data_IF_017259160852
#
_entry.id   IF_017259160852
#
_cell.length_a   1.000
_cell.length_b   1.000
_cell.length_c   1.000
_cell.angle_alpha   90.00
_cell.angle_beta   90.00
_cell.angle_gamma   90.00
#
_symmetry.space_group_name_H-M   'P 1'
#
loop_
_entity.id
_entity.type
_entity.pdbx_description
1 polymer ?
#
# COMPACT_ATOMS: atom_id res chain seq x y z
N UNK A 1 16.16 5.66 -12.39
CA UNK A 1 15.69 4.82 -11.44
C UNK A 1 15.95 3.45 -11.77
N UNK A 2 16.69 2.16 -10.78
CA UNK A 2 16.78 1.39 -10.80
C UNK A 2 16.24 0.21 -9.42
N UNK A 3 15.05 -1.02 -10.21
CA UNK A 3 14.61 -1.79 -9.31
C UNK A 3 15.74 -3.01 -8.94
N UNK A 4 15.62 -3.36 -7.55
CA UNK A 4 16.65 -4.03 -7.16
C UNK A 4 15.45 -5.73 -6.83
N UNK A 5 15.97 -6.86 -6.90
CA UNK A 5 15.87 -7.96 -6.26
C UNK A 5 16.00 -8.29 -4.66
N UNK A 6 15.04 -8.39 -3.84
CA UNK A 6 15.36 -8.57 -2.52
C UNK A 6 16.03 -9.72 -2.12
N UNK A 7 15.89 -10.50 -3.55
CA UNK A 7 16.79 -12.12 -3.11
C UNK A 7 18.30 -11.40 -2.99
N UNK A 8 18.80 -10.23 -3.43
CA UNK A 8 20.10 -9.68 -3.09
C UNK A 8 19.93 -9.00 -2.03
N UNK A 9 20.33 -9.34 -0.70
CA UNK A 9 20.08 -8.64 0.44
C UNK A 9 21.01 -7.57 0.63
N UNK A 10 22.63 -7.85 -0.07
CA UNK A 10 23.58 -6.60 0.08
C UNK A 10 23.20 -5.17 -0.45
N UNK A 11 22.42 -5.75 -1.95
CA UNK A 11 21.94 -4.48 -2.57
C UNK A 11 20.67 -3.54 -1.87
N UNK A 12 20.03 -4.57 -1.07
CA UNK A 12 18.73 -4.14 -0.48
C UNK A 12 19.09 -3.54 0.61
N UNK A 13 20.02 -4.18 1.39
CA UNK A 13 21.00 -3.53 2.68
C UNK A 13 21.70 -1.73 2.09
N UNK A 14 22.13 -2.27 1.11
CA UNK A 14 22.56 -0.69 0.46
C UNK A 14 21.58 0.36 -0.38
N UNK A 15 20.41 -0.11 -0.38
CA UNK A 15 19.52 0.68 -0.93
C UNK A 15 18.61 1.47 0.30
N UNK A 16 18.70 0.53 1.48
CA UNK A 16 18.02 0.92 2.88
C UNK A 16 19.41 2.34 3.61
N UNK A 17 20.17 2.11 2.93
CA UNK A 17 20.89 2.67 3.62
C UNK A 17 21.46 4.21 2.94
N UNK A 18 20.98 4.26 2.01
CA UNK A 18 20.99 5.43 0.73
C UNK A 18 20.86 6.77 1.32
N UNK A 19 21.35 7.19 1.24
CA UNK A 19 21.46 9.54 1.90
C UNK A 19 20.93 10.09 0.59
N UNK A 20 19.72 11.18 1.20
CA UNK A 20 19.36 10.85 2.47
C UNK A 20 18.17 9.93 2.38
N UNK A 21 18.46 9.31 3.65
CA UNK A 21 17.14 8.16 3.85
C UNK A 21 15.77 8.23 3.61
N UNK A 22 15.05 7.29 2.73
CA UNK A 22 14.08 7.30 1.74
C UNK A 22 13.31 6.21 2.06
N UNK A 23 12.04 6.14 2.07
CA UNK A 23 11.00 5.21 1.80
C UNK A 23 11.57 4.19 0.61
N UNK A 24 12.17 2.50 1.15
CA UNK A 24 11.60 1.16 -0.03
C UNK A 24 9.99 0.75 0.11
N UNK A 25 10.17 0.42 -1.23
CA UNK A 25 8.65 -0.30 -1.28
C UNK A 25 9.09 -1.25 -2.06
N UNK A 26 8.45 -2.66 -1.68
CA UNK A 26 9.11 -3.54 -1.87
C UNK A 26 7.82 -5.03 -2.69
N UNK A 27 7.51 -5.36 -3.47
CA UNK A 27 6.57 -5.73 -3.80
C UNK A 27 6.60 -7.67 -3.92
N UNK A 28 5.89 -8.37 -2.72
CA UNK A 28 5.95 -9.31 -1.82
C UNK A 28 5.52 -10.33 -3.44
N UNK A 29 4.57 -9.96 -3.97
CA UNK A 29 3.85 -11.16 -4.82
C UNK A 29 3.50 -9.99 -6.11
N UNK A 30 2.55 -10.99 -7.04
CA UNK A 30 2.24 -10.16 -8.38
C UNK A 30 1.16 -9.61 -8.14
N UNK A 31 0.70 -8.78 -7.02
CA UNK A 31 -0.98 -8.83 -7.14
C UNK A 31 -0.68 -7.31 -5.96
N UNK A 32 -1.09 -8.00 -4.47
CA UNK A 32 -1.34 -7.03 -3.57
C UNK A 32 -0.62 -6.79 -2.34
N UNK A 33 0.67 -7.45 -2.27
CA UNK A 33 1.28 -7.72 -0.93
C UNK A 33 2.34 -7.06 -0.77
N UNK A 34 2.47 -5.68 -0.37
CA UNK A 34 3.78 -4.78 -0.20
C UNK A 34 4.54 -4.66 1.48
N UNK A 35 5.48 -4.60 1.18
CA UNK A 35 6.31 -4.41 2.42
C UNK A 35 6.92 -2.64 1.78
N UNK A 36 6.37 -1.78 3.29
CA UNK A 36 6.50 -0.47 2.85
C UNK A 36 7.77 -0.08 4.41
N UNK A 37 9.27 -0.14 4.18
CA UNK A 37 10.08 0.24 4.91
C UNK A 37 10.67 1.82 4.93
N UNK A 38 9.61 2.21 6.09
CA UNK A 38 10.11 3.64 6.43
C UNK A 38 11.39 3.74 7.00
N UNK A 39 12.63 4.40 6.80
CA UNK A 39 13.66 5.31 7.78
C UNK A 39 12.85 5.64 8.83
N UNK A 40 13.33 5.15 10.17
CA UNK A 40 13.21 5.86 11.91
C UNK A 40 13.75 7.43 11.82
N UNK A 41 13.19 7.94 11.60
CA UNK A 41 13.66 10.00 12.05
C UNK A 41 14.61 9.77 13.31
N UNK A 42 15.68 10.41 13.15
CA UNK A 42 16.56 10.55 14.47
C UNK A 42 15.72 11.34 15.68
N UNK A 43 14.76 11.78 15.74
CA UNK A 43 13.52 12.19 16.93
C UNK A 43 13.00 11.08 17.21
N UNK A 44 12.68 10.34 16.60
CA UNK A 44 11.80 9.13 16.71
C UNK A 44 11.56 8.63 18.23
N UNK A 45 12.33 8.85 19.27
CA UNK A 45 12.53 8.33 20.47
C UNK A 45 12.24 7.03 20.92
N UNK A 46 12.35 5.96 20.08
CA UNK A 46 12.60 4.84 20.11
C UNK A 46 13.82 4.35 20.48
N UNK A 47 13.80 3.64 22.26
CA UNK A 47 15.28 3.17 23.15
C UNK A 47 15.55 1.92 22.16
N UNK A 48 15.06 1.45 21.18
CA UNK A 48 15.74 0.43 20.23
C UNK A 48 16.23 1.61 18.98
N UNK A 49 17.17 1.66 18.99
CA UNK A 49 17.59 1.96 17.59
C UNK A 49 17.39 1.79 16.51
N UNK A 50 15.98 1.16 15.64
CA UNK A 50 15.84 0.64 14.58
C UNK A 50 16.08 1.90 13.46
N UNK A 51 16.92 0.88 12.16
CA UNK A 51 16.96 1.82 11.53
C UNK A 51 15.85 2.05 10.52
N UNK A 52 14.87 1.13 10.62
CA UNK A 52 13.58 1.57 9.63
C UNK A 52 12.46 1.17 10.49
N UNK A 53 10.75 0.99 10.05
CA UNK A 53 9.92 0.78 10.21
C UNK A 53 9.32 0.07 9.22
N UNK A 54 9.02 -0.97 9.33
CA UNK A 54 8.50 -2.34 8.59
C UNK A 54 7.16 -2.53 8.16
N UNK A 55 6.12 -1.74 7.76
CA UNK A 55 5.12 -2.32 7.51
C UNK A 55 4.70 -2.81 6.15
N UNK A 56 3.81 -3.93 6.44
CA UNK A 56 3.43 -4.78 5.41
C UNK A 56 2.05 -4.62 5.34
N UNK A 57 1.69 -4.84 3.80
CA UNK A 57 0.43 -4.23 3.22
C UNK A 57 -0.20 -5.30 2.77
N UNK A 58 -1.76 -5.70 2.68
CA UNK A 58 -2.69 -6.75 2.65
C UNK A 58 -1.72 -8.08 2.11
N UNK A 59 -0.93 -8.73 3.31
CA UNK A 59 -0.65 -9.88 3.21
C UNK A 59 -1.09 -11.24 2.64
N UNK A 60 -1.12 -11.72 1.62
CA UNK A 60 -0.97 -12.91 0.72
C UNK A 60 0.22 -13.72 0.03
N UNK A 61 0.65 -14.50 0.73
CA UNK A 61 1.87 -15.27 0.37
C UNK A 61 1.59 -16.48 -0.18
N UNK A 62 0.91 -17.38 -0.09
CA UNK A 62 0.51 -18.98 -0.20
C UNK A 62 -1.30 -18.91 -0.25
N UNK A 63 -1.57 -19.90 -0.35
CA UNK A 63 -2.82 -20.77 -0.45
C UNK A 63 -3.60 -19.79 -1.39
N UNK A 64 -5.25 -20.92 -1.84
CA UNK A 64 -5.89 -19.93 -2.32
C UNK A 64 -7.02 -18.61 -1.66
N UNK A 65 -7.18 -17.44 -2.69
CA UNK A 65 -8.01 -16.80 -2.44
C UNK A 65 -9.48 -17.44 -2.39
N UNK A 66 -10.19 -17.22 -1.57
CA UNK A 66 -11.79 -17.98 -1.49
C UNK A 66 -12.84 -17.45 -0.38
N UNK A 67 -13.12 -16.31 -1.13
CA UNK A 67 -14.78 -15.82 -0.37
C UNK A 67 -16.46 -16.31 -0.48
N UNK A 68 -16.70 -15.85 0.35
CA UNK A 68 -17.61 -16.77 1.14
C UNK A 68 -17.82 -18.04 1.02
N UNK A 69 -17.67 -18.80 0.22
CA UNK A 69 -17.66 -20.22 -0.22
C UNK A 69 -16.83 -20.94 -1.36
N UNK A 70 -15.49 -21.53 -1.41
CA UNK A 70 -14.87 -21.60 -2.54
C UNK A 70 -15.74 -22.45 -4.19
N UNK A 71 -17.17 -22.52 -3.59
CA UNK A 71 -17.64 -22.52 -4.73
C UNK A 71 -18.16 -21.35 -5.50
N UNK A 72 -18.06 -20.25 -4.70
CA UNK A 72 -18.47 -18.97 -5.39
C UNK A 72 -17.17 -18.38 -6.15
N UNK A 73 -16.21 -18.67 -5.69
CA UNK A 73 -15.42 -17.91 -6.42
C UNK A 73 -13.73 -18.04 -5.57
N UNK A 74 -12.75 -19.00 -6.38
CA UNK A 74 -11.25 -19.94 -5.98
C UNK A 74 -10.63 -18.79 -7.09
N UNK A 75 -9.46 -18.59 -6.47
CA UNK A 75 -8.07 -17.73 -6.86
C UNK A 75 -6.86 -18.11 -6.41
N UNK A 76 -5.69 -18.41 -7.74
CA UNK A 76 -4.67 -18.39 -7.07
C UNK A 76 -3.77 -17.19 -7.68
N UNK A 77 -2.43 -16.67 -6.94
CA UNK A 77 -1.88 -16.22 -7.95
C UNK A 77 -1.15 -17.36 -9.03
N UNK A 78 -0.64 -16.64 -10.14
CA UNK A 78 0.05 -17.04 -11.59
C UNK A 78 1.78 -17.18 -10.93
N UNK A 79 1.86 -15.84 -10.65
CA UNK A 79 3.41 -15.84 -10.00
C UNK A 79 3.75 -15.87 -8.81
N UNK A 80 4.03 -16.76 -8.59
CA UNK A 80 4.93 -17.52 -6.70
C UNK A 80 5.56 -15.90 -5.99
N UNK A 81 5.03 -15.75 -5.24
CA UNK A 81 5.75 -14.79 -4.38
C UNK A 81 6.88 -14.78 -3.51
N UNK A 82 7.57 -13.90 -3.15
CA UNK A 82 9.03 -13.58 -3.07
C UNK A 82 9.57 -14.23 -2.28
N UNK A 83 8.62 -14.62 -1.63
CA UNK A 83 9.50 -15.24 0.13
C UNK A 83 8.06 -16.64 0.08
N UNK A 84 8.45 -17.73 0.34
CA UNK A 84 7.38 -18.94 0.36
C UNK A 84 6.34 -18.70 1.85
N UNK A 85 6.92 -18.16 3.26
CA UNK A 85 6.59 -17.28 4.20
C UNK A 85 7.01 -16.13 4.93
N UNK A 86 5.89 -15.57 5.81
CA UNK A 86 6.17 -14.59 6.49
C UNK A 86 7.47 -14.48 7.59
N UNK A 87 7.80 -16.00 7.95
CA UNK A 87 8.56 -16.24 8.63
C UNK A 87 9.71 -16.41 7.55
N UNK A 88 9.96 -16.47 6.63
CA UNK A 88 11.50 -15.79 5.66
C UNK A 88 11.43 -14.54 5.61
N UNK A 89 10.46 -13.95 4.83
CA UNK A 89 10.48 -12.42 4.99
C UNK A 89 11.22 -11.73 6.17
N UNK A 90 10.67 -12.45 7.21
CA UNK A 90 11.51 -12.03 8.95
C UNK A 90 12.71 -12.43 9.05
N UNK A 91 13.18 -13.35 8.49
CA UNK A 91 14.51 -13.83 8.50
C UNK A 91 15.53 -13.01 7.65
N UNK A 92 14.81 -12.62 6.39
CA UNK A 92 15.52 -11.37 5.63
C UNK A 92 15.70 -10.49 6.40
N UNK A 93 14.62 -9.66 6.69
CA UNK A 93 14.33 -8.56 7.31
C UNK A 93 15.83 -8.47 8.75
N UNK A 94 15.80 -9.90 9.14
CA UNK A 94 17.01 -9.87 10.04
C UNK A 94 18.18 -9.14 10.11
N UNK A 95 18.69 -10.14 8.74
CA UNK A 95 19.67 -10.20 8.12
C UNK A 95 20.07 -8.53 7.88
N UNK A 96 19.13 -7.86 7.48
CA UNK A 96 18.87 -6.22 6.85
C UNK A 96 19.11 -5.68 8.03
N UNK A 97 19.09 -6.06 9.18
CA UNK A 97 19.15 -5.14 10.24
C UNK A 97 20.08 -5.45 11.49
N UNK A 98 20.92 -6.32 10.75
CA UNK A 98 22.53 -6.49 11.66
C UNK A 98 23.29 -5.13 11.31
N UNK A 99 23.23 -4.28 11.95
CA UNK A 99 23.86 -3.32 12.04
C UNK A 99 24.78 -3.37 13.53
N UNK A 100 25.98 -3.35 13.82
CA UNK A 100 26.69 -3.86 14.98
C UNK A 100 26.93 -2.62 16.32
N UNK A 101 26.39 -1.78 15.49
CA UNK A 101 26.25 -0.16 16.94
C UNK A 101 25.12 -0.87 17.59
N UNK A 102 23.93 -1.79 17.04
CA UNK A 102 22.98 -1.70 17.95
C UNK A 102 23.06 -2.58 18.61
N UNK A 103 24.07 -3.70 18.66
CA UNK A 103 24.25 -5.00 19.32
C UNK A 103 24.88 -3.78 21.08
N UNK A 104 25.17 -3.14 20.94
CA UNK A 104 25.78 -2.46 21.89
C UNK A 104 24.73 -2.52 23.35
N UNK A 105 23.62 -2.43 23.19
CA UNK A 105 22.36 -2.28 23.64
C UNK A 105 21.90 -3.25 24.79
N UNK A 106 21.47 -2.76 26.32
CA UNK A 106 20.76 -4.34 27.24
C UNK A 106 19.72 -4.42 26.22
N UNK A 107 18.73 -5.66 26.69
CA UNK A 107 17.93 -6.09 25.73
C UNK A 107 16.56 -5.36 26.78
N UNK A 108 15.80 -4.98 26.19
CA UNK A 108 14.36 -4.48 27.22
C UNK A 108 13.39 -5.58 26.84
N UNK A 109 12.32 -5.07 27.59
CA UNK A 109 11.52 -5.92 28.27
C UNK A 109 10.08 -5.92 27.37
N UNK A 110 9.75 -5.00 26.39
CA UNK A 110 8.71 -4.69 25.72
C UNK A 110 8.90 -5.38 24.07
N UNK A 111 8.08 -6.35 23.76
CA UNK A 111 8.01 -6.75 22.42
C UNK A 111 8.98 -7.78 22.07
N UNK A 112 8.63 -9.21 21.43
CA UNK A 112 9.69 -10.17 20.86
C UNK A 112 10.71 -9.41 20.43
N UNK A 113 12.04 -9.61 20.86
CA UNK A 113 13.37 -9.05 20.02
C UNK A 113 13.41 -8.97 18.75
N UNK A 114 12.60 -10.27 18.11
CA UNK A 114 12.61 -11.27 16.85
C UNK A 114 11.77 -10.92 15.82
N UNK A 115 10.88 -10.16 16.30
CA UNK A 115 9.54 -9.34 15.16
C UNK A 115 10.43 -8.44 14.25
N UNK A 116 10.26 -8.52 13.23
CA UNK A 116 10.33 -7.63 11.93
C UNK A 116 9.73 -6.67 11.47
N UNK A 117 8.69 -7.70 11.48
CA UNK A 117 7.54 -6.80 10.70
C UNK A 117 6.77 -6.09 11.98
N UNK A 118 6.45 -4.81 11.80
CA UNK A 118 6.23 -4.00 13.05
C UNK A 118 4.44 -3.63 13.02
N UNK A 119 4.04 -3.55 12.13
CA UNK A 119 2.77 -3.53 11.74
C UNK A 119 2.02 -4.13 10.33
N UNK A 120 0.80 -4.48 10.66
CA UNK A 120 0.22 -4.81 9.24
C UNK A 120 -0.81 -3.67 9.33
N UNK A 121 -0.72 -3.30 7.38
CA UNK A 121 -2.29 -2.41 6.98
C UNK A 121 -3.01 -3.64 6.12
N UNK A 122 -4.30 -3.64 6.39
CA UNK A 122 -5.64 -4.70 6.06
C UNK A 122 -6.14 -3.50 5.27
N UNK A 123 -6.37 -3.16 4.03
CA UNK A 123 -7.21 -2.31 3.18
C UNK A 123 -8.39 -3.25 2.75
N UNK A 124 -8.99 -4.03 2.68
CA UNK A 124 -10.47 -4.82 1.99
C UNK A 124 -10.46 -5.97 2.75
N UNK A 125 -11.74 -6.75 3.21
CA UNK A 125 -11.60 -7.75 3.66
C UNK A 125 -11.63 -9.36 2.61
N UNK A 126 -11.71 -9.27 1.30
CA UNK A 126 -11.54 -10.12 1.15
C UNK A 126 -9.93 -10.45 1.01
N UNK A 127 -10.50 -12.54 0.60
CA UNK A 127 -9.13 -12.99 0.94
C UNK A 127 -7.85 -12.90 -0.07
N UNK A 128 -7.75 -11.99 -0.94
CA UNK A 128 -7.06 -11.42 -1.60
C UNK A 128 -6.03 -10.51 -1.40
N UNK A 129 -6.49 -9.78 -0.09
CA UNK A 129 -6.10 -8.92 0.85
C UNK A 129 -5.64 -8.97 2.35
N UNK A 130 -7.26 -9.96 2.56
CA UNK A 130 -7.00 -10.20 4.07
C UNK A 130 -6.72 -11.56 4.76
N UNK A 131 -5.47 -12.32 3.93
CA UNK A 131 -5.28 -13.74 4.01
C UNK A 131 -5.45 -14.11 5.39
N UNK A 132 -6.44 -15.04 6.22
CA UNK A 132 -6.31 -15.35 7.36
C UNK A 132 -5.25 -16.27 7.68
N UNK A 133 -4.36 -17.15 6.40
CA UNK A 133 -3.88 -18.04 7.19
C UNK A 133 -2.44 -17.62 6.57
N UNK A 134 -1.80 -16.31 6.16
CA UNK A 134 -0.54 -16.03 5.70
C UNK A 134 -0.63 -14.70 7.08
N UNK A 135 -1.72 -14.62 7.22
CA UNK A 135 -1.63 -13.55 8.56
C UNK A 135 -1.35 -13.83 9.94
N UNK A 136 -2.02 -15.09 10.12
CA UNK A 136 -1.82 -15.77 11.55
C UNK A 136 -0.18 -16.72 11.16
N UNK A 137 0.57 -16.42 10.56
CA UNK A 137 2.10 -16.43 10.69
C UNK A 137 2.67 -15.30 11.31
N UNK A 138 2.21 -14.64 11.52
CA UNK A 138 2.67 -13.10 12.78
C UNK A 138 2.07 -13.40 14.04
N UNK A 139 3.18 -12.70 14.78
CA UNK A 139 3.07 -12.76 16.38
C UNK A 139 1.63 -12.00 16.63
N UNK A 140 1.07 -13.09 17.60
CA UNK A 140 -0.34 -12.28 17.57
C UNK A 140 -0.24 -10.54 18.60
N UNK A 141 0.73 -10.22 19.30
CA UNK A 141 1.05 -9.24 19.67
C UNK A 141 1.44 -7.63 18.37
N UNK A 142 1.63 -8.49 17.04
CA UNK A 142 1.01 -7.72 15.47
C UNK A 142 0.20 -6.67 15.78
N UNK A 143 0.57 -5.72 15.58
CA UNK A 143 -0.77 -4.90 15.43
C UNK A 143 -1.13 -4.73 14.04
N UNK A 144 -2.37 -4.92 14.48
CA UNK A 144 -3.51 -4.58 12.68
C UNK A 144 -3.95 -3.43 12.74
N UNK A 145 -4.07 -2.96 11.55
CA UNK A 145 -4.48 -1.48 11.09
C UNK A 145 -5.38 -2.18 9.50
N UNK A 146 -6.80 -1.83 9.89
CA UNK A 146 -7.25 -2.23 8.86
C UNK A 146 -9.17 -1.67 8.63
N UNK A 147 -9.24 -1.65 7.40
CA UNK A 147 -10.62 -0.83 6.71
C UNK A 147 -11.64 -1.64 7.89
N UNK A 148 -13.16 -1.15 7.93
CA UNK A 148 -13.88 -1.46 8.70
C UNK A 148 -14.17 -2.83 8.83
N UNK A 149 -14.61 -3.31 7.74
CA UNK A 149 -14.86 -4.76 7.95
C UNK A 149 -14.53 -5.46 7.52
N UNK A 150 -12.77 -5.89 7.20
CA UNK A 150 -11.46 -6.03 7.48
C UNK A 150 -11.11 -6.23 9.06
N UNK A 151 -11.47 -5.34 9.69
CA UNK A 151 -11.13 -5.02 11.27
C UNK A 151 -12.18 -5.75 11.94
N UNK A 152 -13.49 -6.10 11.52
CA UNK A 152 -14.15 -6.57 11.93
C UNK A 152 -14.28 -8.47 12.16
N UNK A 153 -14.03 -8.86 10.73
CA UNK A 153 -12.96 -9.99 10.13
C UNK A 153 -12.00 -11.15 11.01
N UNK A 154 -11.14 -9.72 11.20
CA UNK A 154 -9.85 -10.12 11.72
C UNK A 154 -9.97 -10.08 13.40
N UNK A 155 -10.95 -9.30 13.47
CA UNK A 155 -11.51 -9.24 15.39
C UNK A 155 -11.68 -10.76 15.72
N UNK A 156 -12.94 -11.36 14.70
CA UNK A 156 -13.44 -12.43 15.02
C UNK A 156 -12.78 -13.63 15.01
N UNK A 157 -11.55 -13.70 14.32
CA UNK A 157 -10.55 -14.44 14.20
C UNK A 157 -10.14 -14.90 15.64
N UNK A 158 -10.00 -14.00 16.81
CA UNK A 158 -9.71 -13.98 17.96
C UNK A 158 -8.26 -14.86 17.99
N UNK A 159 -7.59 -13.55 17.50
CA UNK A 159 -5.90 -14.42 17.11
C UNK A 159 -5.06 -12.98 17.48
N UNK A 160 -5.34 -11.79 17.50
CA UNK A 160 -4.49 -10.75 17.45
C UNK A 160 -5.06 -10.05 18.50
N UNK A 161 -4.23 -9.65 19.19
CA UNK A 161 -4.07 -8.79 20.50
C UNK A 161 -4.67 -7.32 20.50
N UNK A 162 -4.04 -7.06 19.69
CA UNK A 162 -4.46 -5.38 18.62
C UNK A 162 -5.07 -5.30 16.99
N UNK A 163 -6.16 -5.01 17.38
CA UNK A 163 -6.77 -4.78 15.89
C UNK A 163 -7.58 -3.04 16.10
N UNK A 164 -6.92 -2.67 15.05
CA UNK A 164 -7.37 -0.93 15.18
C UNK A 164 -8.28 -0.86 13.63
N UNK A 165 -9.28 -0.04 13.87
CA UNK A 165 -10.10 0.21 12.45
C UNK A 165 -9.48 1.33 12.00
N UNK A 166 -9.08 1.52 10.55
CA UNK A 166 -8.45 2.36 10.16
C UNK A 166 -9.16 3.72 10.08
N UNK A 167 -8.71 4.98 10.93
CA UNK A 167 -9.62 5.80 11.02
C UNK A 167 -9.53 6.60 9.62
N UNK A 168 -11.01 7.25 9.46
CA UNK A 168 -11.39 8.19 8.00
C UNK A 168 -10.26 9.55 8.00
N UNK A 169 -9.79 9.28 7.13
CA UNK A 169 -8.98 10.49 6.85
C UNK A 169 -10.04 11.39 5.55
N UNK A 170 -10.70 12.42 6.66
CA UNK A 170 -11.57 13.16 5.39
C UNK A 170 -11.14 14.77 4.76
N UNK A 171 -11.80 14.97 4.29
CA UNK A 171 -10.74 16.67 4.24
C UNK A 171 -10.83 17.73 5.16
N UNK A 172 -9.85 18.04 4.94
CA UNK A 172 -9.48 19.23 6.21
C UNK A 172 -9.14 18.39 6.86
N UNK A 173 -8.71 16.98 7.68
CA UNK A 173 -8.45 16.58 8.42
C UNK A 173 -7.06 16.33 8.61
N UNK A 174 -6.97 17.11 9.84
CA UNK A 174 -4.76 17.14 10.26
C UNK A 174 -4.50 15.24 10.04
N UNK A 175 -3.90 15.08 9.36
CA UNK A 175 -3.15 13.80 9.18
C UNK A 175 -2.89 13.08 10.98
N UNK A 176 -2.01 14.00 11.43
CA UNK A 176 -1.52 13.60 12.86
C UNK A 176 -2.50 13.70 13.73
N UNK A 177 -3.50 14.27 13.34
CA UNK A 177 -4.90 13.66 14.36
C UNK A 177 -5.53 12.35 14.40
N UNK A 178 -5.20 11.22 13.36
CA UNK A 178 -5.42 10.53 13.47
C UNK A 178 -4.91 9.79 14.85
N UNK A 179 -5.77 8.74 15.17
CA UNK A 179 -4.99 7.80 16.09
C UNK A 179 -3.88 7.25 15.88
N UNK A 180 -2.83 7.18 16.47
CA UNK A 180 -1.93 6.53 16.60
C UNK A 180 -1.14 5.36 17.32
N UNK A 181 -2.50 4.72 18.04
CA UNK A 181 -2.29 3.86 19.13
C UNK A 181 -1.26 2.93 18.35
N UNK A 182 0.09 2.25 19.10
CA UNK A 182 0.71 1.30 18.62
C UNK A 182 1.47 1.64 17.56
N UNK A 183 1.47 2.86 16.73
CA UNK A 183 2.24 3.37 16.27
C UNK A 183 2.94 4.59 16.70
N UNK A 184 4.43 4.72 15.91
CA UNK A 184 5.37 5.86 16.61
C UNK A 184 4.88 7.67 15.75
N UNK A 185 4.74 8.18 16.90
CA UNK A 185 4.34 9.65 16.65
C UNK A 185 4.22 10.14 15.39
N UNK A 186 5.44 9.67 14.50
CA UNK A 186 5.63 10.20 13.00
C UNK A 186 4.91 9.43 12.00
N UNK A 187 4.51 8.62 12.31
CA UNK A 187 3.48 7.66 11.40
C UNK A 187 2.16 7.60 11.94
N UNK A 188 1.36 7.40 10.63
CA UNK A 188 0.10 7.27 10.92
C UNK A 188 -0.39 5.99 9.64
N UNK A 189 -1.45 5.06 10.21
CA UNK A 189 -2.16 4.47 8.81
C UNK A 189 -3.82 5.12 9.03
N UNK A 190 -4.07 5.94 8.25
CA UNK A 190 -5.78 6.44 7.78
C UNK A 190 -6.35 5.53 6.37
N UNK A 191 -7.76 5.61 6.27
CA UNK A 191 -7.98 5.36 5.19
C UNK A 191 -9.03 6.17 4.52
N UNK A 192 -9.00 6.43 3.68
CA UNK A 192 -9.76 7.14 2.40
C UNK A 192 -11.40 6.78 1.76
N UNK A 193 -12.42 7.02 2.10
CA UNK A 193 -13.32 6.47 1.32
C UNK A 193 -13.63 7.28 0.11
N UNK A 194 -14.32 6.49 -0.99
CA UNK A 194 -15.40 7.58 -2.04
C UNK A 194 -16.86 7.37 -1.57
N UNK A 195 -17.24 8.28 -1.04
CA UNK A 195 -18.73 8.60 -0.96
C UNK A 195 -19.76 7.83 -2.05
N UNK A 196 -20.83 7.12 -1.20
CA UNK A 196 -21.66 6.50 -2.30
C UNK A 196 -21.49 5.43 -3.14
N UNK A 197 -20.44 4.44 -2.53
CA UNK A 197 -19.90 3.31 -3.31
C UNK A 197 -20.83 2.31 -2.53
N UNK A 198 -21.08 1.37 -3.12
CA UNK A 198 -21.51 0.03 -2.57
C UNK A 198 -20.08 -0.73 -1.76
N UNK A 199 -21.00 -1.79 -0.59
CA UNK A 199 -19.68 -2.32 -0.14
C UNK A 199 -17.78 -1.47 -0.12
N UNK A 200 -18.25 -0.45 -0.23
CA UNK A 200 -16.67 0.51 -0.05
C UNK A 200 -15.79 -0.12 -0.87
N UNK A 201 -15.84 -0.95 -2.06
CA UNK A 201 -14.29 -1.11 -2.88
C UNK A 201 -13.74 0.18 -3.01
N UNK A 202 -14.07 1.17 -3.19
CA UNK A 202 -13.55 2.14 -3.91
C UNK A 202 -12.95 2.74 -2.75
N UNK A 203 -11.74 2.06 -1.93
CA UNK A 203 -11.12 2.97 -0.60
C UNK A 203 -9.95 2.85 -0.92
N UNK A 204 -8.96 3.52 -0.20
CA UNK A 204 -8.01 3.43 -0.16
C UNK A 204 -6.67 3.58 1.64
N UNK A 205 -5.98 3.35 1.73
CA UNK A 205 -5.29 3.16 2.67
C UNK A 205 -4.17 4.31 2.73
N UNK A 206 -4.38 5.42 3.65
CA UNK A 206 -3.14 6.50 3.53
C UNK A 206 -2.44 6.13 4.77
N UNK A 207 -0.97 5.83 4.75
CA UNK A 207 0.36 5.57 4.94
C UNK A 207 1.17 6.93 4.79
N UNK A 208 0.78 7.83 5.92
CA UNK A 208 1.38 9.61 6.42
C UNK A 208 2.46 9.28 7.02
N UNK A 209 3.70 10.07 7.24
CA UNK A 209 4.60 9.97 8.23
C UNK A 209 5.37 11.59 7.64
N UNK A 210 6.38 11.59 8.77
CA UNK A 210 7.08 12.81 9.06
C UNK A 210 8.28 12.21 9.51
N UNK A 211 9.30 12.41 8.49
CA UNK A 211 11.01 12.10 8.70
C UNK A 211 11.77 13.11 9.31
N UNK A 212 11.06 14.15 9.26
CA UNK A 212 12.25 15.12 9.26
C UNK A 212 12.90 16.18 8.68
N UNK A 213 13.60 15.66 7.16
CA UNK A 213 13.86 15.42 6.35
C UNK A 213 13.99 16.83 4.92
N UNK A 214 12.95 17.45 5.79
CA UNK A 214 12.43 18.59 4.53
C UNK A 214 11.00 19.07 5.07
N UNK A 215 10.12 19.98 4.11
CA UNK A 215 9.23 21.52 5.19
C UNK A 215 7.85 20.67 4.89
N UNK A 216 7.36 19.20 4.58
CA UNK A 216 5.96 18.71 4.91
C UNK A 216 6.47 17.06 4.96
N UNK A 217 5.03 16.55 5.91
CA UNK A 217 4.87 15.38 5.49
C UNK A 217 4.30 14.73 4.45
N UNK A 218 4.61 13.09 4.07
CA UNK A 218 4.35 12.66 3.01
C UNK A 218 3.51 11.48 3.29
N UNK A 219 2.83 10.91 2.35
CA UNK A 219 2.51 9.76 2.28
C UNK A 219 2.06 8.26 1.04
N UNK A 220 2.18 7.51 1.40
CA UNK A 220 2.01 6.20 0.44
C UNK A 220 0.25 6.24 0.26
N UNK A 221 -0.66 6.25 -0.92
CA UNK A 221 -1.27 6.06 -1.04
C UNK A 221 -1.85 4.46 -1.41
N UNK A 222 -2.50 3.40 -0.73
CA UNK A 222 -2.45 2.63 -1.55
C UNK A 222 -4.02 2.26 -2.08
N UNK A 223 -4.23 1.95 -3.23
CA UNK A 223 -6.12 1.99 -3.86
C UNK A 223 -5.64 0.70 -4.48
N UNK A 224 -6.01 -0.45 -4.26
CA UNK A 224 -5.74 -1.62 -5.27
C UNK A 224 -7.15 -1.86 -5.75
N UNK A 225 -8.19 -1.47 -5.33
CA UNK A 225 -9.53 -1.22 -6.57
C UNK A 225 -9.92 0.40 -7.13
N UNK A 226 -9.02 1.40 -6.52
CA UNK A 226 -8.92 2.60 -6.82
C UNK A 226 -9.65 3.39 -6.46
N UNK A 227 -9.89 5.02 -6.21
CA UNK A 227 -10.30 6.14 -5.33
C UNK A 227 -10.18 7.36 -6.84
N UNK A 228 -11.69 7.51 -5.62
CA UNK A 228 -11.84 8.68 -7.00
C UNK A 228 -10.89 10.17 -6.62
N UNK A 229 -10.55 10.82 -7.95
CA UNK A 229 -9.31 11.28 -7.56
C UNK A 229 -9.70 12.73 -6.87
N UNK A 230 -10.94 13.05 -6.78
CA UNK A 230 -11.53 14.30 -5.98
C UNK A 230 -11.21 14.38 -4.79
N UNK A 231 -11.75 12.64 -4.21
CA UNK A 231 -11.63 12.44 -2.80
C UNK A 231 -10.55 12.38 -2.28
N UNK A 232 -9.51 11.95 -2.94
CA UNK A 232 -8.19 12.02 -2.86
C UNK A 232 -7.03 13.11 -2.92
N UNK A 233 -7.62 14.14 -3.37
CA UNK A 233 -7.18 15.31 -3.49
C UNK A 233 -7.27 16.51 -1.99
N UNK A 234 -9.07 16.20 -2.24
CA UNK A 234 -9.57 16.52 -1.19
C UNK A 234 -8.74 16.18 0.49
N UNK A 235 -8.53 14.80 0.72
CA UNK A 235 -8.07 13.84 2.09
C UNK A 235 -6.44 14.34 2.08
N UNK A 236 -5.75 15.09 0.98
CA UNK A 236 -4.32 15.33 1.39
C UNK A 236 -4.47 16.72 1.16
N UNK A 237 -4.90 17.47 1.08
CA UNK A 237 -5.53 18.91 1.53
C UNK A 237 -5.97 18.63 3.27
N UNK A 238 -4.79 19.36 4.14
CA UNK A 238 -4.93 19.61 5.44
C UNK A 238 -5.60 20.84 5.59
N UNK A 239 -5.86 21.20 6.88
CA UNK A 239 -6.70 22.60 6.98
C UNK A 239 -5.15 23.95 7.02
N UNK A 240 -4.42 23.39 6.84
CA UNK A 240 -2.85 24.40 6.69
C UNK A 240 -1.82 23.44 5.77
N UNK A 241 -1.18 24.90 5.36
CA UNK A 241 0.38 23.85 4.08
C UNK A 241 1.57 22.83 5.15
N UNK A 242 0.89 23.22 6.38
CA UNK A 242 2.55 22.50 7.33
C UNK A 242 1.47 21.25 7.74
N UNK A 243 0.03 20.81 7.79
CA UNK A 243 -0.53 19.79 7.55
C UNK A 243 -0.68 19.16 6.35
N UNK A 244 -0.86 19.81 4.83
CA UNK A 244 -1.01 18.91 4.03
C UNK A 244 -0.15 18.04 3.68
N UNK A 245 -0.21 16.37 3.70
CA UNK A 245 0.51 15.67 3.04
C UNK A 245 0.93 15.22 1.61
N UNK A 246 2.15 15.67 1.16
CA UNK A 246 2.54 15.42 -0.22
C UNK A 246 2.61 13.92 -0.45
N UNK A 247 1.79 13.57 -1.62
CA UNK A 247 1.38 12.39 -1.99
C UNK A 247 2.89 11.60 -2.50
N UNK A 248 3.70 10.81 -2.12
CA UNK A 248 5.17 10.39 -2.50
C UNK A 248 4.73 9.30 -3.53
N UNK A 249 3.74 7.99 -3.08
CA UNK A 249 3.26 7.45 -4.18
C UNK A 249 1.70 6.96 -3.89
N UNK A 250 1.66 6.81 -4.87
CA UNK A 250 0.11 6.33 -5.30
C UNK A 250 0.53 4.78 -6.05
N UNK A 251 -0.43 4.12 -5.03
CA UNK A 251 -0.25 2.34 -5.56
C UNK A 251 -1.57 1.94 -5.89
N UNK A 252 -1.99 1.83 -7.56
CA UNK A 252 -3.53 2.06 -8.08
C UNK A 252 -2.66 1.31 -9.60
N UNK A 253 -3.96 0.18 -9.73
CA UNK A 253 -3.87 -1.01 -10.75
C UNK A 253 -4.62 -0.34 -11.98
N UNK A 254 -3.57 -0.85 -13.25
CA UNK A 254 -4.26 -0.37 -14.42
C UNK A 254 -5.66 -1.06 -14.99
N UNK A 255 -5.98 -2.25 -14.28
CA UNK A 255 -7.05 -2.97 -15.28
C UNK A 255 -8.20 -2.66 -14.54
N UNK A 256 -9.29 -1.96 -15.22
CA UNK A 256 -10.69 -2.17 -14.63
C UNK A 256 -11.01 -3.45 -15.05
N UNK A 257 -12.26 -3.41 -13.62
CA UNK A 257 -12.61 -4.73 -13.54
C UNK A 257 -14.24 -4.43 -13.55
N UNK A 258 -14.76 -5.32 -13.90
CA UNK A 258 -16.45 -4.91 -13.68
C UNK A 258 -17.09 -6.66 -13.74
N UNK A 259 -18.44 -6.33 -12.81
CA UNK A 259 -19.30 -7.51 -12.61
C UNK A 259 -20.05 -7.27 -13.64
N UNK A 260 -20.73 -8.30 -14.64
CA UNK A 260 -21.81 -8.41 -15.30
C UNK A 260 -23.04 -8.88 -14.06
N UNK A 261 -24.50 -8.80 -14.80
CA UNK A 261 -24.86 -7.78 -15.61
C UNK A 261 -24.99 -6.66 -14.90
N UNK A 262 -24.55 -5.95 -13.65
CA UNK A 262 -25.13 -5.20 -13.16
C UNK A 262 -24.03 -4.17 -13.26
N UNK A 263 -23.61 -4.30 -14.17
CA UNK A 263 -22.44 -3.29 -14.71
C UNK A 263 -21.30 -2.80 -13.30
N UNK A 264 -21.59 -3.08 -12.13
CA UNK A 264 -21.08 -2.91 -10.93
C UNK A 264 -19.41 -2.93 -11.25
N UNK A 265 -18.67 -1.85 -10.99
CA UNK A 265 -17.08 -1.41 -11.12
C UNK A 265 -16.62 -1.88 -9.75
N UNK A 266 -15.48 -2.92 -10.00
CA UNK A 266 -14.47 -3.47 -8.80
C UNK A 266 -13.69 -2.73 -9.06
N UNK A 267 -12.92 -2.73 -10.04
CA UNK A 267 -11.49 -1.73 -10.17
C UNK A 267 -11.24 -0.85 -11.08
N UNK A 268 -11.05 0.57 -10.71
CA UNK A 268 -11.46 2.11 -11.37
C UNK A 268 -10.34 1.65 -12.97
N UNK A 269 -9.29 1.09 -12.85
CA UNK A 269 -8.28 0.61 -13.71
C UNK A 269 -7.60 2.23 -14.02
N UNK A 270 -6.59 1.82 -15.04
CA UNK A 270 -5.76 3.10 -15.48
C UNK A 270 -6.04 4.30 -15.72
N UNK A 271 -7.67 4.94 -16.62
CA UNK A 271 -7.57 6.01 -16.68
C UNK A 271 -8.33 6.79 -15.46
N UNK A 272 -8.73 5.96 -14.01
CA UNK A 272 -9.09 7.00 -13.00
C UNK A 272 -7.57 7.04 -12.37
N UNK A 273 -6.59 5.92 -12.33
CA UNK A 273 -5.48 6.04 -12.28
C UNK A 273 -4.40 7.24 -12.33
N UNK A 274 -4.55 7.75 -13.57
CA UNK A 274 -3.79 8.83 -14.49
C UNK A 274 -4.61 9.99 -13.68
N UNK A 275 -6.17 10.20 -13.38
CA UNK A 275 -6.53 11.56 -12.31
C UNK A 275 -5.93 11.29 -11.11
N UNK A 276 -5.98 10.20 -9.81
CA UNK A 276 -5.86 9.73 -8.97
C UNK A 276 -4.57 10.61 -8.60
N UNK A 277 -3.23 10.03 -8.77
CA UNK A 277 -2.04 10.18 -8.99
C UNK A 277 -1.69 11.92 -9.67
N UNK A 278 -2.47 12.22 -10.52
CA UNK A 278 -2.12 13.61 -10.70
C UNK A 278 -3.15 14.69 -9.77
N UNK A 279 -4.11 14.22 -9.15
CA UNK A 279 -4.73 15.49 -8.52
C UNK A 279 -4.14 15.05 -7.08
N UNK A 280 -3.65 13.95 -6.67
CA UNK A 280 -2.52 14.12 -5.48
C UNK A 280 -1.16 13.96 -5.55
N UNK A 281 -1.00 15.18 -6.97
CA UNK A 281 0.23 15.52 -7.25
C UNK A 281 0.98 14.53 -6.63
N UNK A 282 1.01 13.10 -6.94
CA UNK A 282 1.91 12.03 -6.44
C UNK A 282 3.26 12.17 -7.24
N UNK A 283 4.16 11.59 -6.69
CA UNK A 283 5.88 11.52 -7.65
C UNK A 283 5.45 10.28 -8.26
N UNK A 284 5.32 9.00 -7.22
CA UNK A 284 5.20 7.71 -8.62
C UNK A 284 3.76 7.48 -8.56
N UNK A 285 3.65 6.62 -9.68
CA UNK A 285 2.38 5.93 -9.55
C UNK A 285 2.81 4.41 -9.88
N UNK A 286 2.50 3.33 -8.87
CA UNK A 286 3.31 1.83 -9.09
C UNK A 286 1.88 0.92 -9.12
N UNK A 287 1.98 0.50 -9.82
CA UNK A 287 0.93 -0.32 -10.41
C UNK A 287 0.77 -1.77 -9.16
N UNK A 288 -0.19 -2.01 -9.39
CA UNK A 288 -0.82 -3.19 -8.06
C UNK A 288 -2.29 -3.56 -8.36
N UNK A 289 -2.29 -4.77 -7.75
CA UNK A 289 -3.71 -5.48 -7.86
C UNK A 289 -4.27 -5.83 -9.18
N UNK A 290 -3.28 -6.20 -10.71
CA UNK A 290 -3.15 -6.23 -12.03
C UNK A 290 -3.23 -7.98 -12.01
N UNK A 291 -2.72 -8.44 -11.27
CA UNK A 291 -2.51 -9.83 -11.59
C UNK A 291 -3.81 -10.14 -12.21
N UNK A 292 -3.75 -11.23 -13.12
CA UNK A 292 -4.39 -12.01 -13.95
C UNK A 292 -4.64 -13.48 -13.22
N UNK A 293 -5.25 -13.51 -11.92
CA UNK A 293 -5.61 -14.86 -11.34
C UNK A 293 -6.05 -15.59 -12.12
N UNK A 294 -5.69 -17.27 -12.16
CA UNK A 294 -6.53 -17.89 -12.30
C UNK A 294 -7.95 -18.29 -11.35
N UNK A 295 -8.69 -18.24 -11.79
CA UNK A 295 -10.34 -18.32 -11.09
C UNK A 295 -10.82 -19.98 -11.50
N UNK A 296 -11.76 -20.12 -10.45
CA UNK A 296 -12.72 -20.75 -10.82
C UNK A 296 -13.95 -20.56 -9.85
N UNK A 297 -15.25 -21.09 -10.83
CA UNK A 297 -16.27 -20.71 -9.89
C UNK A 297 -17.41 -19.79 -10.47
N UNK A 298 -18.87 -19.82 -9.59
CA UNK A 298 -20.01 -18.92 -10.27
C UNK A 298 -19.72 -17.63 -11.15
N UNK A 299 -18.85 -16.84 -10.10
CA UNK A 299 -18.58 -14.98 -10.66
C UNK A 299 -18.10 -15.09 -11.85
N UNK A 300 -16.69 -16.50 -11.77
CA UNK A 300 -15.41 -16.27 -12.93
C UNK A 300 -16.20 -15.52 -14.24
N UNK A 301 -17.35 -16.25 -14.80
CA UNK A 301 -17.95 -15.97 -16.14
C UNK A 301 -18.56 -14.45 -16.44
N UNK A 302 -18.65 -13.97 -15.10
CA UNK A 302 -19.23 -12.81 -15.24
C UNK A 302 -18.06 -11.27 -15.14
N UNK A 303 -17.27 -11.97 -14.58
CA UNK A 303 -15.66 -11.08 -14.84
C UNK A 303 -15.34 -10.21 -15.72
N UNK A 304 -15.73 -9.27 -16.32
CA UNK A 304 -15.19 -8.39 -17.64
C UNK A 304 -13.92 -7.88 -17.00
N UNK A 305 -12.68 -7.78 -17.64
CA UNK A 305 -11.48 -7.18 -17.41
C UNK A 305 -11.31 -6.44 -18.85
N UNK A 306 -10.47 -5.14 -18.52
CA UNK A 306 -10.42 -4.14 -19.78
C UNK A 306 -8.79 -4.06 -19.06
N UNK A 307 -7.96 -4.10 -20.19
CA UNK A 307 -6.49 -3.88 -19.55
C UNK A 307 -5.95 -2.68 -20.08
N UNK A 308 -5.91 -1.66 -19.51
CA UNK A 308 -4.94 -0.49 -19.75
C UNK A 308 -3.70 -0.72 -19.86
N UNK A 309 -2.71 -0.50 -20.57
CA UNK A 309 -1.24 0.58 -20.45
C UNK A 309 -1.53 1.57 -20.06
N UNK A 310 0.16 2.24 -19.55
CA UNK A 310 0.12 3.92 -19.11
C UNK A 310 0.13 4.54 -20.13
N UNK A 311 0.39 3.78 -21.31
CA UNK A 311 0.05 4.70 -22.63
C UNK A 311 -1.15 5.19 -23.06
N UNK A 312 -2.11 4.29 -22.85
CA UNK A 312 -3.61 4.25 -22.89
C UNK A 312 -4.14 5.02 -22.22
N UNK A 313 -3.46 5.14 -20.92
CA UNK A 313 -3.83 6.33 -19.53
C UNK A 313 -3.42 7.96 -20.13
N UNK A 314 -2.10 7.65 -20.10
CA UNK A 314 -1.80 9.29 -20.39
C UNK A 314 -2.31 9.68 -21.52
N UNK A 315 -2.60 8.55 -22.76
CA UNK A 315 -3.08 9.57 -24.00
C UNK A 315 -4.81 10.04 -24.02
N UNK A 316 -5.48 9.07 -22.95
CA UNK A 316 -6.48 9.63 -22.34
C UNK A 316 -6.74 10.95 -21.77
N UNK A 317 -6.13 10.94 -20.84
CA UNK A 317 -5.93 12.23 -20.15
C UNK A 317 -5.35 13.60 -20.81
N UNK A 318 -4.05 13.44 -22.08
CA UNK A 318 -4.29 14.16 -22.73
C UNK A 318 -5.30 14.65 -23.55
N UNK A 319 -6.31 13.87 -24.14
CA UNK A 319 -7.41 13.80 -25.29
C UNK A 319 -8.54 14.44 -24.16
N UNK A 320 -8.95 14.45 -22.90
CA UNK A 320 -9.36 15.12 -22.10
C UNK A 320 -9.20 16.32 -22.28
N UNK A 321 -8.11 16.70 -21.67
CA UNK A 321 -7.74 17.90 -20.89
C UNK A 321 -7.58 18.43 -22.10
N UNK A 322 -7.29 18.22 -23.42
CA UNK A 322 -7.44 19.14 -24.86
C UNK A 322 -9.05 19.43 -24.99
N UNK A 323 -10.11 18.57 -24.81
CA UNK A 323 -11.27 18.89 -25.08
C UNK A 323 -11.58 19.95 -24.27
N UNK A 324 -11.07 19.65 -22.58
CA UNK A 324 -11.30 20.83 -21.62
C UNK A 324 -10.84 22.03 -21.80
N UNK A 325 -9.83 22.34 -22.34
CA UNK A 325 -9.35 23.48 -22.57
C UNK A 325 -9.41 24.39 -23.81
N UNK A 326 -10.79 23.64 -25.00
CA UNK A 326 -11.23 24.50 -25.16
C UNK A 326 -10.38 25.04 -26.68
N UNK A 327 -8.98 24.01 -27.21
CA UNK A 327 -8.62 24.29 -28.40
C UNK A 327 -7.57 24.80 -27.83
N UNK A 328 -7.02 25.90 -27.48
CA UNK A 328 -5.74 26.56 -26.82
C UNK A 328 -4.66 25.20 -26.14
N UNK A 329 -4.25 24.66 -27.04
CA UNK A 329 -2.54 24.00 -26.73
C UNK A 329 -1.93 24.41 -25.15
N UNK A 330 -1.76 23.73 -24.34
CA UNK A 330 -1.02 23.74 -23.54
C UNK A 330 0.13 22.57 -23.55
N UNK A 331 1.35 23.25 -23.70
CA UNK A 331 2.56 22.23 -24.39
C UNK A 331 2.40 21.19 -23.34
N UNK A 332 3.19 20.31 -24.01
CA UNK A 332 3.23 18.86 -23.77
C UNK A 332 3.76 18.87 -22.44
N UNK A 333 3.52 19.30 -21.39
CA UNK A 333 3.65 18.79 -19.92
C UNK A 333 4.16 17.26 -19.58
N UNK A 334 5.67 16.70 -19.67
CA UNK A 334 5.30 15.14 -19.31
C UNK A 334 4.72 15.27 -17.61
N UNK A 335 4.22 13.84 -17.86
CA UNK A 335 3.54 13.35 -16.63
C UNK A 335 4.18 14.03 -15.20
N UNK A 336 4.04 14.58 -14.41
CA UNK A 336 4.48 15.09 -13.60
C UNK A 336 4.77 13.95 -12.09
N UNK A 337 4.85 12.62 -12.63
CA UNK A 337 4.88 11.60 -11.97
C UNK A 337 5.81 10.35 -12.59
N UNK A 338 6.64 9.44 -11.61
CA UNK A 338 7.23 8.50 -12.73
C UNK A 338 6.57 7.08 -12.58
N UNK A 339 5.97 6.29 -13.58
CA UNK A 339 5.04 5.05 -13.26
C UNK A 339 6.24 4.10 -13.02
N UNK A 340 5.67 3.14 -12.52
CA UNK A 340 6.23 1.88 -11.89
C UNK A 340 5.74 0.82 -11.97
N UNK A 341 5.94 -0.46 -12.69
CA UNK A 341 5.70 -1.71 -12.43
C UNK A 341 6.32 -2.27 -11.86
N UNK A 342 6.62 -2.89 -10.33
CA UNK A 342 7.49 -3.92 -10.13
C UNK A 342 6.94 -5.34 -9.80
N UNK A 343 7.64 -6.18 -10.21
CA UNK A 343 7.61 -7.55 -10.65
C UNK A 343 7.72 -8.18 -8.87
N UNK A 344 7.22 -9.47 -8.45
CA UNK A 344 7.57 -9.99 -7.53
C UNK A 344 8.93 -9.95 -7.24
N UNK A 345 9.17 -9.32 -5.84
CA UNK A 345 10.44 -9.73 -5.33
C UNK A 345 11.63 -8.24 -5.59
N UNK A 346 10.57 -7.14 -6.61
CA UNK A 346 11.12 -6.06 -7.19
C UNK A 346 11.17 -4.96 -5.80
N UNK A 347 12.21 -4.30 -5.28
CA UNK A 347 12.24 -3.14 -4.33
C UNK A 347 12.53 -1.69 -5.39
N UNK A 348 11.69 -0.65 -4.75
CA UNK A 348 12.17 0.28 -4.76
C UNK A 348 12.62 1.50 -3.84
N UNK A 349 12.98 2.10 -4.03
CA UNK A 349 13.68 3.63 -3.31
C UNK A 349 12.68 4.84 -4.17
N UNK A 350 11.76 5.20 -2.85
CA UNK A 350 10.87 6.30 -3.08
C UNK A 350 11.19 7.81 -3.17
N UNK A 351 12.35 8.68 -3.89
CA UNK A 351 12.85 9.81 -3.35
C UNK A 351 11.91 11.00 -3.34
#
# INVERSE_FOLDING_TARGET
MTTIDIRDTEHWAALLRTEPRRPVLVHLNGDTTWLLQLPCPPSGGTRRRRSHFNLLIDPWLHGPQSDVAPWFSTQRHVVAPAVPSLAALQALLRELDDDPDAAAGNPEPDGDPRAMIHAVAVSHEFTDHCHRATLQELPRDTPVYAADAAAELIRSWHFFDAVTTAPGLLAGTPWRSLPGTLLPAWLRVGRLVTPGNSLYYHSALVVAFDLGAGTHAEAVVYSPHGVAARDLSAALAGNKEEEDLAALAVLHGLHDVRLAPFVRQLNLGALNGVEAVRAARARYWVGTHDEEKKGRGLIAPLLRRTRYTLRHAVAHDEKRRSREAGGGGREDEEPGYVFKELASGEALLLK
#
